data_IF_465503633572
#
_entry.id   IF_465503633572
#
_cell.length_a   1.000
_cell.length_b   1.000
_cell.length_c   1.000
_cell.angle_alpha   90.00
_cell.angle_beta   90.00
_cell.angle_gamma   90.00
#
_symmetry.space_group_name_H-M   'P 1'
#
loop_
_entity.id
_entity.type
_entity.pdbx_description
1 polymer ?
#
# COMPACT_ATOMS: atom_id res chain seq x y z
N UNK A 1 -20.49 -18.42 68.72
CA UNK A 1 -20.62 -19.68 67.87
C UNK A 1 -21.77 -19.04 66.65
N UNK A 2 -21.58 -19.31 65.53
CA UNK A 2 -21.14 -18.26 64.45
C UNK A 2 -22.48 -18.27 63.51
N UNK A 3 -21.82 -17.49 62.72
CA UNK A 3 -21.19 -17.39 60.70
C UNK A 3 -21.51 -15.87 60.11
N UNK A 4 -19.84 -15.55 60.43
CA UNK A 4 -19.34 -16.36 59.28
C UNK A 4 -19.78 -15.87 57.86
N UNK A 5 -18.68 -14.37 57.26
CA UNK A 5 -18.11 -14.62 56.36
C UNK A 5 -19.30 -15.03 54.57
N UNK A 6 -19.30 -14.47 53.71
CA UNK A 6 -18.70 -14.47 52.53
C UNK A 6 -18.47 -13.37 51.58
N UNK A 7 -17.76 -13.27 51.75
CA UNK A 7 -16.67 -12.15 50.16
C UNK A 7 -16.92 -13.07 49.40
N UNK A 8 -17.89 -13.08 48.56
CA UNK A 8 -17.03 -13.43 46.97
C UNK A 8 -16.68 -12.54 46.83
N UNK A 9 -14.98 -13.01 46.87
CA UNK A 9 -13.94 -12.63 45.57
C UNK A 9 -14.27 -13.07 44.14
N UNK A 10 -14.91 -12.09 43.66
CA UNK A 10 -14.50 -12.29 42.39
C UNK A 10 -13.09 -11.89 41.95
N UNK A 11 -12.46 -12.24 42.40
CA UNK A 11 -11.11 -12.65 41.95
C UNK A 11 -10.94 -13.24 40.88
N UNK A 12 -9.84 -13.63 40.32
CA UNK A 12 -9.18 -14.31 39.09
C UNK A 12 -9.92 -15.00 38.04
N UNK A 13 -10.31 -14.24 36.94
CA UNK A 13 -10.50 -14.84 35.44
C UNK A 13 -10.27 -13.65 34.84
N UNK A 14 -8.83 -12.84 34.66
CA UNK A 14 -7.97 -12.31 33.53
C UNK A 14 -7.17 -13.58 33.17
N UNK A 15 -8.33 -14.70 32.22
CA UNK A 15 -6.84 -15.64 31.96
C UNK A 15 -7.63 -16.48 30.76
N UNK A 16 -9.38 -16.67 30.95
CA UNK A 16 -10.04 -17.56 29.91
C UNK A 16 -10.70 -16.71 29.24
N UNK A 17 -10.42 -15.33 28.58
CA UNK A 17 -11.35 -14.95 27.47
C UNK A 17 -10.79 -14.83 26.10
N UNK A 18 -9.21 -15.61 26.24
CA UNK A 18 -8.80 -15.94 24.86
C UNK A 18 -9.20 -17.09 24.35
N UNK A 19 -9.97 -18.02 25.23
CA UNK A 19 -10.33 -19.12 24.33
C UNK A 19 -11.56 -19.14 23.54
N UNK A 20 -12.35 -18.42 23.72
CA UNK A 20 -13.80 -18.10 23.27
C UNK A 20 -13.98 -17.00 22.13
N UNK A 21 -12.56 -16.49 21.38
CA UNK A 21 -12.94 -15.70 20.55
C UNK A 21 -13.01 -16.88 19.32
N UNK A 22 -14.25 -16.30 18.21
CA UNK A 22 -14.30 -16.70 16.98
C UNK A 22 -13.62 -16.67 15.99
N UNK A 23 -12.80 -17.55 15.71
CA UNK A 23 -11.51 -17.03 14.23
C UNK A 23 -12.10 -16.99 13.10
N UNK A 24 -12.16 -16.37 11.75
CA UNK A 24 -11.35 -16.58 10.59
C UNK A 24 -10.96 -15.94 10.11
N UNK A 25 -11.03 -15.74 8.35
CA UNK A 25 -10.18 -14.99 7.84
C UNK A 25 -10.83 -14.45 6.82
N UNK A 26 -10.40 -13.44 6.37
CA UNK A 26 -10.93 -12.18 5.36
C UNK A 26 -9.80 -12.45 4.04
N UNK A 27 -10.46 -12.50 2.94
CA UNK A 27 -9.49 -12.11 1.74
C UNK A 27 -9.74 -10.63 1.70
N UNK A 28 -8.63 -9.89 1.03
CA UNK A 28 -8.56 -8.74 1.22
C UNK A 28 -8.71 -8.14 -0.23
N UNK A 29 -9.69 -8.03 -0.88
CA UNK A 29 -9.78 -7.30 -2.12
C UNK A 29 -9.17 -5.86 -2.37
N UNK A 30 -9.34 -4.73 -1.52
CA UNK A 30 -8.66 -3.67 -1.17
C UNK A 30 -8.08 -3.52 -0.11
N UNK A 31 -7.23 -2.22 -0.28
CA UNK A 31 -6.30 -2.33 0.60
C UNK A 31 -5.41 -0.66 0.75
N UNK A 32 -6.55 0.13 0.34
CA UNK A 32 -6.23 1.36 0.76
C UNK A 32 -5.53 2.22 1.72
N UNK A 33 -3.87 2.76 1.68
CA UNK A 33 -3.47 3.71 2.64
C UNK A 33 -3.21 5.04 2.22
N UNK A 34 -3.81 5.92 2.80
CA UNK A 34 -2.67 7.36 2.50
C UNK A 34 -2.46 8.19 3.62
N UNK A 35 -1.71 9.10 3.06
CA UNK A 35 -0.82 9.73 4.08
C UNK A 35 -1.86 11.05 4.94
N UNK A 36 -1.37 11.09 6.47
CA UNK A 36 -1.46 12.16 6.75
C UNK A 36 -0.32 12.99 7.36
N UNK A 37 0.13 12.27 8.02
CA UNK A 37 1.53 13.06 8.17
C UNK A 37 3.03 12.14 8.50
N UNK A 38 4.03 12.45 8.08
CA UNK A 38 5.07 11.50 8.41
C UNK A 38 5.37 10.02 9.05
N UNK A 39 4.37 10.34 9.78
CA UNK A 39 4.46 9.14 11.33
C UNK A 39 2.74 8.90 11.57
N UNK A 40 2.39 9.06 10.78
CA UNK A 40 0.40 8.52 10.37
C UNK A 40 -0.13 8.40 9.27
N UNK A 41 -1.22 7.33 9.05
CA UNK A 41 -2.03 6.91 8.15
C UNK A 41 -3.45 6.89 8.23
N UNK A 42 -4.28 7.19 7.14
CA UNK A 42 -5.49 6.47 7.18
C UNK A 42 -5.44 5.09 6.43
N UNK A 43 -6.69 4.38 6.30
CA UNK A 43 -6.37 3.11 5.94
C UNK A 43 -8.18 2.83 5.45
N UNK A 44 -8.04 2.09 4.67
CA UNK A 44 -9.49 1.39 4.30
C UNK A 44 -9.07 -0.39 3.90
N UNK A 45 -10.06 -1.18 4.42
CA UNK A 45 -10.13 -2.39 4.26
C UNK A 45 -11.15 -2.83 3.36
N UNK A 46 -11.33 -3.83 2.77
CA UNK A 46 -12.75 -4.19 1.73
C UNK A 46 -12.01 -5.84 1.16
N UNK A 47 -12.59 -6.55 1.63
CA UNK A 47 -13.03 -7.86 1.27
C UNK A 47 -14.08 -8.77 1.44
N UNK A 48 -13.70 -10.04 1.35
CA UNK A 48 -14.77 -11.02 1.21
C UNK A 48 -14.09 -12.18 2.25
N UNK A 49 -15.02 -12.65 3.28
CA UNK A 49 -14.86 -13.23 4.38
C UNK A 49 -14.93 -14.43 3.87
N UNK A 50 -14.23 -15.88 4.38
CA UNK A 50 -13.77 -17.03 3.82
C UNK A 50 -14.83 -17.76 4.68
N UNK A 51 -15.44 -18.69 4.03
CA UNK A 51 -16.59 -19.86 4.36
C UNK A 51 -16.67 -20.42 5.18
N UNK A 52 -17.80 -20.36 6.17
CA UNK A 52 -18.07 -20.81 7.86
C UNK A 52 -17.52 -19.60 8.48
N UNK A 53 -17.84 -18.88 8.42
CA UNK A 53 -17.03 -17.66 9.05
C UNK A 53 -18.22 -16.77 9.16
N UNK A 54 -18.71 -16.14 10.61
CA UNK A 54 -19.71 -15.41 10.45
C UNK A 54 -18.92 -14.29 11.23
N UNK A 55 -18.76 -12.63 11.37
CA UNK A 55 -18.91 -11.68 12.50
C UNK A 55 -19.78 -11.39 13.08
N UNK A 56 -21.47 -11.66 12.98
CA UNK A 56 -21.98 -10.86 13.56
C UNK A 56 -22.30 -9.34 13.54
N UNK A 57 -22.57 -9.09 14.67
CA UNK A 57 -22.89 -7.59 14.74
C UNK A 57 -21.98 -6.69 15.46
N UNK A 58 -21.07 -6.83 14.73
CA UNK A 58 -19.65 -5.95 15.46
C UNK A 58 -19.84 -4.08 15.81
N UNK A 59 -19.20 -4.04 16.72
CA UNK A 59 -19.51 -1.90 16.94
C UNK A 59 -18.38 -1.61 17.54
N UNK A 60 -17.38 -2.52 17.16
CA UNK A 60 -15.71 -1.93 17.74
C UNK A 60 -15.01 -2.65 16.51
N UNK A 61 -14.02 -2.02 15.73
CA UNK A 61 -13.04 -2.48 14.89
C UNK A 61 -12.18 -2.37 15.19
N UNK A 62 -11.01 -3.43 15.21
CA UNK A 62 -9.26 -3.03 15.26
C UNK A 62 -8.84 -3.42 14.45
N UNK A 63 -8.00 -2.59 13.75
CA UNK A 63 -6.83 -2.88 12.56
C UNK A 63 -5.51 -3.17 13.49
N UNK A 64 -5.00 -4.12 12.86
CA UNK A 64 -3.23 -4.27 13.58
C UNK A 64 -2.76 -4.65 12.25
N UNK A 65 -1.93 -3.73 11.80
CA UNK A 65 -0.78 -4.14 10.36
C UNK A 65 0.32 -4.58 11.48
N UNK A 66 1.27 -5.80 10.42
CA UNK A 66 2.14 -6.41 10.92
C UNK A 66 3.06 -6.71 9.69
N UNK A 67 4.64 -6.63 9.89
CA UNK A 67 5.11 -7.09 8.71
C UNK A 67 6.14 -8.07 9.79
N UNK A 68 6.00 -9.24 9.36
CA UNK A 68 7.71 -10.14 9.35
C UNK A 68 7.22 -10.43 11.08
N UNK A 69 6.19 -10.34 11.98
CA UNK A 69 6.05 -10.52 13.42
C UNK A 69 6.09 -8.94 14.00
N UNK A 70 6.51 -7.63 13.39
CA UNK A 70 6.69 -6.38 14.08
C UNK A 70 5.18 -6.00 13.53
N UNK A 71 5.02 -5.44 14.62
CA UNK A 71 3.59 -4.57 14.87
C UNK A 71 4.37 -2.81 14.01
N UNK A 72 3.81 -2.95 12.53
CA UNK A 72 3.94 -1.64 12.18
C UNK A 72 2.73 -0.39 12.92
N UNK A 73 1.55 -0.71 12.97
CA UNK A 73 0.49 0.72 13.23
C UNK A 73 -0.75 -0.36 14.14
N UNK A 74 -1.38 -0.05 14.90
CA UNK A 74 -2.46 -0.70 15.07
C UNK A 74 -3.65 0.78 15.57
N UNK A 75 -5.02 0.84 15.51
CA UNK A 75 -6.09 1.55 15.36
C UNK A 75 -7.41 0.72 15.93
N UNK A 76 -7.58 1.41 17.02
CA UNK A 76 -9.12 0.77 17.15
C UNK A 76 -10.51 1.85 17.02
N UNK A 77 -11.22 1.40 16.35
CA UNK A 77 -12.59 2.32 16.03
C UNK A 77 -13.58 2.12 17.02
N UNK A 78 -14.38 2.92 17.53
CA UNK A 78 -15.62 2.47 18.65
C UNK A 78 -16.47 3.00 17.97
N UNK A 79 -17.47 2.26 17.47
CA UNK A 79 -19.52 2.70 17.49
C UNK A 79 -18.89 2.65 15.83
N UNK A 80 -18.04 1.76 15.01
CA UNK A 80 -18.03 1.32 14.06
C UNK A 80 -18.33 -0.22 13.24
N UNK A 81 -19.56 0.46 12.41
CA UNK A 81 -19.85 -1.21 12.33
C UNK A 81 -19.44 -1.79 11.14
N UNK A 82 -18.99 -2.91 10.75
CA UNK A 82 -18.74 -3.76 9.92
C UNK A 82 -19.51 -5.24 9.91
N UNK A 83 -20.66 -4.63 8.48
CA UNK A 83 -21.55 -5.99 8.50
C UNK A 83 -21.43 -6.15 6.92
N UNK A 84 -21.45 -7.47 6.78
CA UNK A 84 -21.37 -8.46 5.65
C UNK A 84 -22.42 -8.01 4.38
N UNK A 85 -22.58 -7.77 3.37
CA UNK A 85 -23.41 -8.16 2.70
C UNK A 85 -24.26 -9.59 2.40
N UNK A 86 -24.66 -9.88 1.27
CA UNK A 86 -25.72 -11.12 0.70
C UNK A 86 -24.14 -12.06 -0.33
N UNK A 87 -22.75 -11.19 -0.29
CA UNK A 87 -21.50 -12.41 -1.03
C UNK A 87 -20.46 -11.79 0.17
N UNK A 88 -20.94 -11.97 1.65
CA UNK A 88 -20.10 -11.70 2.59
C UNK A 88 -19.05 -10.63 2.17
N UNK A 89 -19.50 -9.91 1.84
CA UNK A 89 -18.15 -9.02 1.65
C UNK A 89 -18.34 -7.33 2.39
N UNK A 90 -17.42 -7.40 2.74
CA UNK A 90 -17.25 -6.01 4.00
C UNK A 90 -16.42 -4.74 3.33
N UNK A 91 -16.82 -3.61 4.24
CA UNK A 91 -16.07 -2.50 4.24
C UNK A 91 -16.12 -1.80 5.34
N UNK A 92 -14.35 -1.30 5.46
CA UNK A 92 -14.76 -0.50 6.34
C UNK A 92 -15.31 0.88 6.64
N UNK A 93 -15.97 0.97 6.93
CA UNK A 93 -16.59 2.55 6.91
C UNK A 93 -17.27 2.98 7.84
N UNK A 94 -15.52 3.75 7.92
CA UNK A 94 -15.08 5.40 9.21
C UNK A 94 -16.32 5.81 9.27
N UNK A 95 -16.57 6.69 10.13
CA UNK A 95 -17.63 7.87 9.90
C UNK A 95 -16.65 9.19 9.46
N UNK A 96 -17.48 9.50 9.06
CA UNK A 96 -16.69 11.12 7.94
C UNK A 96 -16.10 12.37 9.04
N UNK A 97 -17.15 12.15 10.34
CA UNK A 97 -16.32 13.23 11.01
C UNK A 97 -14.91 12.65 12.19
N UNK A 98 -15.12 11.71 12.27
CA UNK A 98 -14.23 10.26 12.74
C UNK A 98 -13.25 9.32 11.79
N UNK A 99 -12.95 9.74 10.87
CA UNK A 99 -11.83 9.06 10.25
C UNK A 99 -10.94 8.55 10.80
N UNK A 100 -10.29 7.01 10.88
CA UNK A 100 -9.87 7.03 12.53
C UNK A 100 -8.11 6.97 11.75
N UNK A 101 -7.21 7.78 12.58
CA UNK A 101 -5.87 7.86 12.00
C UNK A 101 -5.27 7.03 12.93
N UNK A 102 -4.65 5.61 11.99
CA UNK A 102 -3.23 4.89 12.57
C UNK A 102 -2.11 5.72 12.41
N UNK A 103 -1.60 5.64 13.81
CA UNK A 103 -0.28 6.40 13.94
C UNK A 103 1.24 4.61 13.90
N UNK A 104 1.79 4.82 12.72
CA UNK A 104 2.86 4.31 12.67
C UNK A 104 3.69 3.80 14.07
N UNK A 105 3.66 2.83 14.56
CA UNK A 105 4.78 2.23 15.35
C UNK A 105 5.80 2.14 15.12
N UNK A 106 5.95 1.43 13.57
CA UNK A 106 7.11 1.02 13.51
C UNK A 106 7.77 1.12 11.98
N UNK A 107 8.45 2.72 11.32
CA UNK A 107 9.28 2.75 10.32
C UNK A 107 9.71 2.31 9.74
N UNK A 108 10.17 1.09 10.27
CA UNK A 108 11.27 0.10 9.86
C UNK A 108 10.57 -0.63 9.43
N UNK A 109 9.48 -1.33 9.69
CA UNK A 109 8.91 -2.06 9.44
C UNK A 109 7.90 -1.65 7.97
N UNK A 110 7.10 -0.41 8.29
CA UNK A 110 6.68 0.27 6.95
C UNK A 110 7.34 0.21 6.23
N UNK A 111 9.10 0.75 5.87
CA UNK A 111 9.82 1.01 4.88
C UNK A 111 9.66 -0.06 4.69
N UNK A 112 10.03 -1.38 5.09
CA UNK A 112 10.13 -2.89 4.81
C UNK A 112 9.13 -3.32 3.65
N UNK A 113 7.96 -3.07 4.29
CA UNK A 113 6.60 -3.25 3.38
C UNK A 113 7.23 -2.89 2.13
N UNK A 114 7.36 -1.47 2.46
CA UNK A 114 7.17 -0.85 0.81
C UNK A 114 8.40 -0.90 0.25
N UNK A 115 9.50 -1.31 0.94
CA UNK A 115 10.57 -2.24 -0.43
C UNK A 115 10.66 -3.98 -0.79
N UNK A 116 9.63 -4.17 -0.02
CA UNK A 116 8.95 -5.37 -0.49
C UNK A 116 8.06 -5.45 -2.01
N UNK A 117 7.17 -4.51 -1.68
CA UNK A 117 6.21 -4.28 -2.85
C UNK A 117 6.48 -3.44 -4.20
N UNK A 118 7.34 -2.57 -3.95
CA UNK A 118 7.60 -1.66 -5.05
C UNK A 118 8.82 -2.82 -5.66
N UNK A 119 8.64 -1.99 -7.41
CA UNK A 119 9.71 -2.84 -8.64
C UNK A 119 10.82 -2.27 -7.59
N UNK A 120 12.48 -3.30 -7.87
CA UNK A 120 13.68 -2.83 -7.78
C UNK A 120 13.80 -3.85 -9.04
N UNK A 121 15.41 -3.45 -9.06
CA UNK A 121 16.63 -4.28 -9.85
C UNK A 121 16.84 -4.97 -9.29
N UNK A 122 16.82 -6.15 -10.36
CA UNK A 122 17.49 -7.65 -9.89
C UNK A 122 15.94 -8.21 -8.90
N UNK A 123 15.17 -8.62 -8.84
CA UNK A 123 14.28 -8.68 -8.01
C UNK A 123 13.52 -9.80 -8.28
N UNK A 124 13.01 -11.17 -8.11
CA UNK A 124 12.28 -11.80 -9.19
C UNK A 124 10.81 -11.37 -9.05
N UNK A 125 10.57 -11.01 -10.34
CA UNK A 125 9.21 -10.34 -10.76
C UNK A 125 8.82 -10.83 -10.79
N UNK A 126 8.69 -12.86 -10.71
CA UNK A 126 7.35 -13.47 -10.81
C UNK A 126 6.29 -13.18 -10.08
N UNK A 127 4.90 -13.31 -10.38
CA UNK A 127 4.01 -13.35 -10.10
C UNK A 127 4.00 -14.38 -8.94
N UNK A 128 4.03 -14.38 -7.21
CA UNK A 128 4.19 -15.33 -6.60
C UNK A 128 2.71 -15.85 -6.00
N UNK A 129 1.35 -16.49 -7.03
CA UNK A 129 0.30 -16.82 -6.76
C UNK A 129 0.06 -17.67 -5.84
N UNK A 130 0.98 -18.07 -4.88
CA UNK A 130 0.77 -18.30 -3.03
C UNK A 130 0.26 -17.60 -2.28
N UNK A 131 0.71 -15.93 -2.96
CA UNK A 131 0.56 -14.96 -2.15
C UNK A 131 -0.04 -14.66 -1.75
N UNK A 132 -1.51 -14.32 -1.07
CA UNK A 132 -2.61 -13.80 -1.36
C UNK A 132 -2.75 -13.00 -0.01
N UNK A 133 -3.45 -11.95 -0.33
CA UNK A 133 -3.25 -10.71 1.00
C UNK A 133 -4.99 -11.42 1.96
N UNK A 134 -4.18 -11.53 2.68
CA UNK A 134 -5.19 -11.98 3.78
C UNK A 134 -5.23 -11.29 5.30
N UNK A 135 -6.87 -11.26 5.79
CA UNK A 135 -6.28 -10.76 7.14
C UNK A 135 -7.07 -11.67 7.94
N UNK A 136 -6.30 -12.14 9.27
CA UNK A 136 -7.21 -12.99 10.44
C UNK A 136 -8.01 -11.87 10.98
N UNK A 137 -9.75 -12.59 10.97
CA UNK A 137 -10.32 -12.18 11.71
C UNK A 137 -10.40 -12.86 13.09
N UNK A 138 -10.35 -11.74 14.29
CA UNK A 138 -10.98 -12.98 15.53
C UNK A 138 -12.50 -11.90 16.24
N UNK A 139 -12.95 -12.61 16.37
CA UNK A 139 -14.51 -11.88 17.15
C UNK A 139 -14.65 -12.06 18.75
N UNK A 140 -14.52 -11.09 19.39
CA UNK A 140 -14.50 -11.48 20.89
C UNK A 140 -15.87 -11.98 21.29
N UNK A 141 -15.81 -12.71 22.62
CA UNK A 141 -16.70 -13.29 23.05
C UNK A 141 -18.16 -12.86 23.05
N UNK A 142 -18.82 -11.32 23.17
CA UNK A 142 -19.45 -10.93 22.99
C UNK A 142 -20.25 -10.74 21.79
N UNK A 143 -19.45 -10.70 20.87
CA UNK A 143 -19.50 -10.23 19.32
C UNK A 143 -19.77 -8.77 19.16
N UNK A 144 -19.36 -7.97 20.07
CA UNK A 144 -19.09 -6.43 19.79
C UNK A 144 -17.57 -6.46 19.18
N UNK A 145 -16.58 -6.80 19.25
CA UNK A 145 -15.39 -6.03 18.91
C UNK A 145 -14.70 -7.12 17.90
N UNK A 146 -14.51 -7.23 16.87
CA UNK A 146 -13.55 -7.60 16.17
C UNK A 146 -12.18 -6.85 15.80
N UNK A 147 -11.23 -7.95 15.90
CA UNK A 147 -9.70 -7.72 15.59
C UNK A 147 -9.63 -8.44 14.29
N UNK A 148 -9.07 -7.52 13.36
CA UNK A 148 -8.38 -7.92 11.93
C UNK A 148 -7.01 -7.94 11.90
N UNK A 149 -6.04 -8.42 11.94
CA UNK A 149 -4.52 -8.68 11.94
C UNK A 149 -4.07 -8.87 10.43
N UNK A 150 -3.43 -7.58 9.97
CA UNK A 150 -3.28 -8.18 8.42
C UNK A 150 -1.55 -8.07 7.97
N UNK A 151 -1.11 -8.86 7.51
CA UNK A 151 0.27 -9.37 7.60
C UNK A 151 0.89 -8.83 5.78
N UNK A 152 1.60 -7.76 6.23
CA UNK A 152 2.13 -6.88 5.23
C UNK A 152 2.72 -7.71 4.42
N UNK A 153 3.61 -8.85 4.83
CA UNK A 153 4.83 -9.49 4.19
C UNK A 153 4.26 -10.20 2.94
N UNK A 154 3.19 -10.29 3.13
CA UNK A 154 2.57 -11.33 2.48
C UNK A 154 1.95 -10.66 1.01
N UNK A 155 2.03 -8.97 1.00
CA UNK A 155 1.87 -8.50 -0.11
C UNK A 155 2.22 -9.04 -1.19
N UNK A 156 2.05 -9.30 -2.59
CA UNK A 156 2.92 -9.35 -3.98
C UNK A 156 3.49 -7.67 -4.40
N UNK A 157 4.92 -8.41 -5.03
CA UNK A 157 5.36 -7.39 -5.36
C UNK A 157 5.04 -6.69 -6.71
N UNK A 158 5.07 -5.50 -7.18
CA UNK A 158 4.31 -4.72 -8.20
C UNK A 158 5.73 -5.38 -9.96
N UNK A 159 5.55 -5.52 -10.42
CA UNK A 159 6.53 -4.92 -11.79
C UNK A 159 6.26 -4.30 -12.61
N UNK A 160 7.08 -3.95 -13.31
CA UNK A 160 6.77 -3.09 -14.35
C UNK A 160 7.82 -3.01 -15.76
N UNK A 161 6.95 -2.96 -17.06
CA UNK A 161 7.35 -3.28 -18.19
C UNK A 161 7.34 -1.56 -19.25
N UNK A 162 8.40 -1.32 -19.67
CA UNK A 162 8.47 -0.25 -20.80
C UNK A 162 7.65 -0.61 -22.01
N UNK A 163 6.64 0.19 -22.15
CA UNK A 163 5.99 0.13 -23.24
C UNK A 163 6.50 0.77 -24.49
N UNK A 164 7.19 2.33 -24.25
CA UNK A 164 8.02 3.06 -25.12
C UNK A 164 8.53 3.95 -24.36
N UNK A 165 9.91 4.49 -25.40
CA UNK A 165 10.53 5.59 -24.85
C UNK A 165 10.76 6.21 -25.75
N UNK A 166 10.17 7.40 -25.98
CA UNK A 166 10.29 8.41 -27.21
C UNK A 166 11.35 9.59 -26.44
N UNK A 167 12.33 10.34 -27.47
CA UNK A 167 13.03 11.40 -27.03
C UNK A 167 12.94 12.33 -28.66
N UNK A 168 13.01 13.61 -28.18
CA UNK A 168 12.35 14.93 -28.82
C UNK A 168 13.41 16.15 -28.56
N UNK A 169 14.23 15.96 -29.44
CA UNK A 169 15.72 17.10 -28.98
C UNK A 169 15.90 16.43 -27.15
N UNK A 170 15.78 17.64 -26.54
CA UNK A 170 16.50 17.46 -24.88
C UNK A 170 14.93 16.81 -24.24
N UNK A 171 13.80 16.83 -24.56
CA UNK A 171 12.70 15.99 -23.78
C UNK A 171 12.73 14.46 -24.13
N UNK A 172 12.29 14.05 -23.20
CA UNK A 172 12.09 13.10 -23.30
C UNK A 172 10.51 12.43 -22.72
N UNK A 173 9.84 11.63 -23.03
CA UNK A 173 8.64 10.60 -22.52
C UNK A 173 9.18 9.16 -22.39
N UNK A 174 8.68 8.26 -20.98
CA UNK A 174 8.69 7.31 -20.79
C UNK A 174 7.20 6.97 -20.81
N UNK A 175 6.74 5.89 -21.52
CA UNK A 175 5.36 5.24 -21.12
C UNK A 175 5.71 3.64 -20.51
N UNK A 176 5.28 3.29 -19.16
CA UNK A 176 5.65 2.02 -18.59
C UNK A 176 4.02 1.66 -18.20
N UNK A 177 3.85 0.19 -18.29
CA UNK A 177 2.73 -0.42 -17.40
C UNK A 177 3.37 -0.66 -15.81
N UNK A 178 3.20 -0.84 -14.90
CA UNK A 178 2.77 -0.90 -13.38
C UNK A 178 2.43 -1.67 -13.66
N UNK A 179 2.29 -3.22 -13.19
CA UNK A 179 1.80 -4.32 -12.86
C UNK A 179 1.97 -4.59 -11.14
N UNK A 180 0.46 -4.40 -10.78
CA UNK A 180 0.06 -4.51 -9.12
C UNK A 180 -0.79 -5.43 -8.60
N UNK A 181 -0.03 -6.62 -8.35
CA UNK A 181 -0.67 -7.92 -8.06
C UNK A 181 -1.80 -7.79 -6.50
N UNK A 182 -0.96 -7.04 -6.07
CA UNK A 182 -1.32 -6.87 -4.58
C UNK A 182 -3.12 -5.83 -4.28
N UNK A 183 -3.45 -6.06 -3.03
CA UNK A 183 -4.50 -5.23 -3.53
C UNK A 183 -4.49 -3.62 -2.73
N UNK A 184 -3.55 -3.29 -2.04
CA UNK A 184 -2.46 -1.99 -1.79
C UNK A 184 -3.10 -0.85 -2.83
N UNK A 185 -3.63 -0.12 -2.66
CA UNK A 185 -3.75 1.25 -3.19
C UNK A 185 -2.67 2.62 -2.39
N UNK A 186 -2.14 3.14 -3.29
CA UNK A 186 -2.03 4.01 -2.90
C UNK A 186 -2.02 5.50 -3.66
N UNK A 187 -2.94 6.32 -3.62
CA UNK A 187 -3.07 7.40 -4.45
C UNK A 187 -2.17 8.40 -4.40
N UNK A 188 -1.27 9.18 -5.62
CA UNK A 188 -0.73 10.54 -5.11
C UNK A 188 -1.74 11.68 -5.62
N UNK A 189 -1.72 12.57 -4.84
CA UNK A 189 -2.31 13.62 -4.67
C UNK A 189 -1.20 14.98 -5.74
N UNK A 190 0.25 14.70 -6.17
CA UNK A 190 0.65 15.52 -6.87
C UNK A 190 1.84 15.18 -7.73
N UNK A 191 2.30 15.40 -8.41
CA UNK A 191 3.24 14.89 -9.52
C UNK A 191 4.88 14.18 -8.32
N UNK A 192 5.42 13.28 -9.09
CA UNK A 192 6.20 12.57 -8.07
C UNK A 192 7.81 12.82 -9.61
N UNK A 193 9.08 13.64 -8.77
CA UNK A 193 9.93 13.33 -9.47
C UNK A 193 11.45 12.16 -9.34
N UNK A 194 11.28 11.58 -10.68
CA UNK A 194 12.21 10.88 -11.01
C UNK A 194 13.49 11.57 -11.92
N UNK A 195 14.55 10.43 -11.65
CA UNK A 195 15.78 10.67 -12.47
C UNK A 195 16.24 9.28 -12.84
N UNK A 196 17.02 9.98 -13.96
CA UNK A 196 17.56 8.63 -15.16
C UNK A 196 18.89 8.36 -14.67
N UNK A 197 19.66 7.95 -14.24
CA UNK A 197 21.16 7.74 -14.11
C UNK A 197 21.69 6.80 -14.54
N UNK A 198 23.26 7.15 -15.30
CA UNK A 198 24.29 6.02 -15.87
C UNK A 198 25.10 6.26 -15.00
N UNK A 199 25.51 4.91 -14.16
CA UNK A 199 26.51 5.22 -13.18
C UNK A 199 25.63 6.04 -12.12
N UNK A 200 26.78 7.01 -11.75
CA UNK A 200 26.26 8.20 -10.90
C UNK A 200 26.08 9.41 -10.97
N UNK A 201 26.43 9.70 -12.61
CA UNK A 201 26.01 10.86 -13.55
C UNK A 201 24.33 10.64 -13.62
N UNK A 202 23.78 11.93 -13.00
CA UNK A 202 22.00 11.98 -13.84
C UNK A 202 21.73 12.63 -15.28
N UNK A 203 21.46 11.81 -16.03
CA UNK A 203 21.49 12.44 -17.61
C UNK A 203 20.09 12.99 -17.59
N UNK A 204 18.60 12.53 -16.85
CA UNK A 204 17.74 13.50 -16.92
C UNK A 204 16.54 13.53 -16.25
N UNK A 205 15.90 14.01 -15.74
CA UNK A 205 15.13 14.43 -15.05
C UNK A 205 13.21 14.56 -15.74
N UNK A 206 12.38 13.62 -14.77
CA UNK A 206 11.18 13.36 -15.29
C UNK A 206 10.15 13.65 -13.72
N UNK A 207 8.85 13.86 -14.59
CA UNK A 207 7.84 14.10 -13.47
C UNK A 207 6.75 13.42 -13.91
N UNK A 208 6.00 12.37 -12.88
CA UNK A 208 4.84 11.69 -13.33
C UNK A 208 3.87 11.60 -12.30
N UNK A 209 2.67 11.37 -12.14
CA UNK A 209 1.61 11.39 -11.67
C UNK A 209 1.87 9.54 -11.34
N UNK A 210 2.08 9.17 -9.98
CA UNK A 210 2.82 7.63 -9.70
C UNK A 210 1.58 7.13 -8.58
N UNK A 211 1.03 6.24 -8.94
CA UNK A 211 -0.11 6.12 -7.81
C UNK A 211 0.09 4.07 -8.01
N UNK A 212 0.18 3.98 -7.36
CA UNK A 212 -0.15 2.60 -6.90
C UNK A 212 -1.53 2.11 -6.49
N UNK A 213 -2.17 1.12 -7.99
CA UNK A 213 -3.45 0.95 -8.21
C UNK A 213 -3.30 -0.69 -8.45
N UNK A 214 -4.44 -1.47 -7.97
CA UNK A 214 -4.10 -2.96 -8.17
C UNK A 214 -4.78 -3.14 -9.81
N UNK A 215 -3.90 -4.27 -10.34
CA UNK A 215 -4.43 -4.42 -11.70
C UNK A 215 -3.17 -4.01 -12.29
N UNK A 216 -3.47 -3.88 -13.82
CA UNK A 216 -2.76 -3.30 -14.74
C UNK A 216 -2.68 -1.36 -14.80
N UNK A 217 -1.75 -0.63 -14.35
CA UNK A 217 -2.23 0.46 -14.85
C UNK A 217 -0.96 1.22 -16.23
N UNK A 218 -1.02 1.96 -16.74
CA UNK A 218 -0.32 2.78 -17.34
C UNK A 218 0.27 4.06 -16.59
N UNK A 219 1.60 4.30 -16.74
CA UNK A 219 2.36 5.90 -16.13
C UNK A 219 3.56 6.11 -17.13
N UNK A 220 3.30 7.60 -17.08
CA UNK A 220 3.88 8.19 -18.08
C UNK A 220 4.56 8.96 -17.46
N UNK A 221 5.57 8.98 -17.91
CA UNK A 221 6.96 10.36 -17.12
C UNK A 221 7.90 10.83 -18.41
N UNK A 222 7.08 11.97 -18.19
CA UNK A 222 7.91 13.35 -19.06
C UNK A 222 8.83 14.42 -18.47
N UNK A 223 10.25 14.54 -19.57
CA UNK A 223 10.72 15.19 -19.06
C UNK A 223 12.01 16.04 -19.76
N UNK A 224 13.07 16.07 -18.87
CA UNK A 224 13.75 16.61 -19.67
C UNK A 224 15.70 15.24 -19.99
N UNK A 225 16.12 15.38 -20.85
CA UNK A 225 17.02 14.52 -21.31
C UNK A 225 18.63 15.21 -21.45
N UNK A 226 19.64 14.61 -21.39
CA UNK A 226 20.66 15.21 -21.51
C UNK A 226 20.81 14.44 -23.12
N UNK A 227 21.83 15.28 -23.73
CA UNK A 227 22.02 14.26 -25.25
C UNK A 227 22.95 13.22 -25.51
N UNK A 228 22.15 12.64 -26.27
CA UNK A 228 23.21 11.28 -26.66
C UNK A 228 23.19 10.60 -25.77
N UNK A 229 22.02 10.24 -24.96
CA UNK A 229 22.12 9.20 -23.72
C UNK A 229 21.41 8.05 -24.79
N UNK A 230 22.47 6.82 -24.62
CA UNK A 230 22.21 5.44 -24.61
C UNK A 230 22.73 4.33 -24.08
N UNK A 231 22.40 3.42 -24.46
CA UNK A 231 22.71 1.64 -23.21
C UNK A 231 21.66 1.95 -21.97
N UNK A 232 21.80 0.77 -21.33
CA UNK A 232 21.15 0.73 -20.43
C UNK A 232 21.48 2.36 -19.00
N UNK A 233 20.15 2.87 -18.71
CA UNK A 233 20.10 3.50 -17.57
C UNK A 233 19.23 2.94 -16.55
N UNK A 234 19.65 3.86 -15.37
CA UNK A 234 18.24 3.31 -14.27
C UNK A 234 17.25 4.47 -14.02
N UNK A 235 16.33 4.26 -13.82
CA UNK A 235 15.06 5.01 -13.40
C UNK A 235 14.92 5.28 -12.22
N UNK A 236 15.00 6.28 -11.33
CA UNK A 236 14.83 6.05 -9.82
C UNK A 236 14.04 7.15 -9.34
N UNK A 237 13.18 6.44 -8.50
CA UNK A 237 12.17 8.12 -7.62
C UNK A 237 13.25 8.72 -7.21
N UNK A 238 13.13 10.47 -7.39
CA UNK A 238 13.75 11.30 -6.40
C UNK A 238 12.91 11.84 -4.96
N UNK A 239 12.08 12.37 -5.69
CA UNK A 239 11.27 13.10 -4.60
C UNK A 239 9.51 13.00 -4.86
N UNK A 240 8.83 13.64 -3.80
CA UNK A 240 7.28 14.07 -3.85
C UNK A 240 7.29 15.30 -3.74
N UNK A 241 6.45 16.29 -4.37
CA UNK A 241 6.45 17.64 -4.13
C UNK A 241 4.77 18.14 -3.11
N UNK A 242 5.14 17.39 -2.38
CA UNK A 242 4.10 17.36 -0.93
C UNK A 242 4.61 18.94 -0.38
N UNK A 243 3.44 19.84 0.66
CA UNK A 243 3.43 20.72 0.89
C UNK A 243 3.88 20.06 2.67
N UNK A 244 3.42 18.85 2.99
CA UNK A 244 3.19 18.52 4.24
C UNK A 244 4.12 17.17 4.36
N UNK A 245 5.85 17.35 4.18
CA UNK A 245 6.59 16.65 4.37
C UNK A 245 5.94 14.86 5.13
N UNK A 246 5.25 14.24 3.95
CA UNK A 246 4.61 12.97 4.19
C UNK A 246 5.53 11.75 4.05
N UNK A 247 5.20 11.22 4.65
CA UNK A 247 5.77 9.27 4.68
C UNK A 247 6.11 9.13 2.86
N UNK A 248 4.94 9.43 1.81
CA UNK A 248 4.99 9.04 0.89
C UNK A 248 6.14 9.30 0.06
N UNK A 249 6.96 10.24 0.15
CA UNK A 249 8.00 11.02 -0.50
C UNK A 249 9.39 9.79 -0.14
N UNK A 250 9.14 8.82 0.85
CA UNK A 250 10.21 8.22 0.91
C UNK A 250 9.47 6.89 0.19
N UNK A 251 8.54 6.73 -0.19
CA UNK A 251 7.92 5.24 -0.85
C UNK A 251 8.76 5.73 -2.54
N UNK A 252 8.26 6.68 -2.59
CA UNK A 252 8.30 7.19 -4.24
C UNK A 252 9.84 6.86 -4.67
N UNK A 253 11.19 6.88 -3.51
CA UNK A 253 12.53 6.71 -3.35
C UNK A 253 13.03 5.72 -3.58
N UNK A 254 12.01 4.39 -2.99
CA UNK A 254 12.08 3.16 -3.24
C UNK A 254 12.06 2.40 -4.78
N UNK A 255 11.44 3.26 -5.38
CA UNK A 255 11.25 2.92 -7.31
C UNK A 255 12.54 2.95 -7.72
N UNK A 256 12.73 1.99 -8.75
CA UNK A 256 14.14 1.48 -8.88
C UNK A 256 13.89 0.27 -10.12
N UNK A 257 14.14 1.03 -11.36
CA UNK A 257 14.45 0.03 -12.61
C UNK A 257 15.12 0.49 -13.89
N UNK A 258 16.01 -0.46 -14.55
CA UNK A 258 16.75 -0.15 -15.57
C UNK A 258 15.75 -0.11 -16.91
N UNK A 259 16.29 0.95 -17.72
CA UNK A 259 15.73 0.60 -18.95
C UNK A 259 16.92 1.07 -19.78
N UNK A 260 16.53 0.71 -21.22
CA UNK A 260 17.76 0.35 -22.38
C UNK A 260 17.22 1.61 -23.27
N UNK A 261 18.06 2.58 -23.07
CA UNK A 261 17.78 3.68 -23.90
C UNK A 261 18.27 3.58 -25.57
N UNK A 262 18.74 2.18 -25.91
CA UNK A 262 19.00 1.76 -27.34
C UNK A 262 17.36 1.71 -27.68
N UNK A 263 16.64 1.71 -27.03
CA UNK A 263 15.39 0.94 -27.59
C UNK A 263 14.18 2.52 -27.31
N UNK A 264 14.66 3.70 -27.40
CA UNK A 264 14.36 4.73 -27.70
C UNK A 264 14.00 5.10 -29.42
N UNK A 265 12.81 5.94 -29.39
CA UNK A 265 12.88 5.96 -30.85
C UNK A 265 12.84 7.68 -30.70
N UNK A 266 13.89 8.29 -31.58
CA UNK A 266 14.13 9.43 -31.78
C UNK A 266 13.14 10.19 -32.81
N UNK A 267 12.44 11.18 -32.22
CA UNK A 267 11.63 11.95 -33.24
C UNK A 267 12.29 12.99 -33.98
N UNK A 268 12.10 13.30 -34.74
CA UNK A 268 12.81 14.68 -35.58
C UNK A 268 10.86 15.69 -34.74
N UNK A 269 11.13 16.88 -34.23
CA UNK A 269 10.36 17.58 -34.34
C UNK A 269 9.57 17.77 -35.61
N UNK A 270 8.48 17.56 -35.62
CA UNK A 270 7.52 18.19 -37.02
C UNK A 270 7.39 19.58 -36.76
N UNK A 271 7.99 20.09 -37.68
CA UNK A 271 7.09 21.80 -37.07
C UNK A 271 5.71 21.75 -36.76
N UNK A 272 5.42 22.43 -35.57
CA UNK A 272 4.33 23.18 -35.12
C UNK A 272 3.86 23.82 -36.23
N UNK A 273 3.54 23.33 -37.46
CA UNK A 273 3.13 24.63 -38.76
C UNK A 273 1.56 23.47 -38.78
N UNK A 274 0.61 24.32 -38.69
CA UNK A 274 -0.66 24.06 -39.30
C UNK A 274 -1.91 22.51 -38.81
N UNK A 275 -2.05 22.78 -38.17
CA UNK A 275 -3.89 23.27 -37.71
C UNK A 275 -4.78 24.05 -36.75
N UNK A 276 -5.23 24.49 -36.88
CA UNK A 276 -6.32 25.63 -36.19
C UNK A 276 -7.17 25.16 -35.72
#
# INVERSE_FOLDING_TARGET
>A
MPKAESSSDASDQEDITDMLETGGELYIARFFISSQDSRSLRLDVEGTLCAGFDIGWVSTVRVRLYYRNILVGEITSPDTQMIPDSDNYVITKWRIDEEPIMHIKSMVGFKNFFCDIMPKENANNELDVRKQATAALRVSPSGHRLTMSINLANMPRMTTTIKRIRIFGEKIKITMILTNPSPVTLHAEVDSEFVLKKGEDTVGHLAALFEIIPGENECVLAGNISPNVSGMVTLKGSSYEDSDESWQQYVITLFEININMDEAVVCVEADESEDE
#
